data_IF_911887508708
#
_entry.id   IF_911887508708
#
_cell.length_a   1.000
_cell.length_b   1.000
_cell.length_c   1.000
_cell.angle_alpha   90.00
_cell.angle_beta   90.00
_cell.angle_gamma   90.00
#
_symmetry.space_group_name_H-M   'P 1'
#
loop_
_entity.id
_entity.type
_entity.pdbx_description
1 polymer ?
#
# COMPACT_ATOMS: atom_id res chain seq x y z
N UNK A 1 0.08 -38.12 17.93
CA UNK A 1 -0.78 -38.09 16.84
C UNK A 1 0.40 -38.16 15.89
N UNK A 2 1.09 -39.51 14.73
CA UNK A 2 1.41 -39.32 13.88
C UNK A 2 0.65 -38.81 12.56
N UNK A 3 1.27 -37.72 12.06
CA UNK A 3 0.39 -37.40 10.88
C UNK A 3 1.41 -38.42 9.28
N UNK A 4 0.25 -39.26 8.92
CA UNK A 4 0.13 -40.42 8.30
C UNK A 4 0.00 -39.30 6.56
N UNK A 5 1.18 -38.87 6.38
CA UNK A 5 1.12 -38.56 4.81
C UNK A 5 0.73 -39.38 3.34
N UNK A 6 -0.44 -39.38 2.34
CA UNK A 6 -0.25 -39.93 1.80
C UNK A 6 0.66 -39.71 0.72
N UNK A 7 0.95 -40.22 -0.37
CA UNK A 7 1.86 -40.17 -1.11
C UNK A 7 1.36 -39.17 -2.20
N UNK A 8 0.15 -38.92 -2.42
CA UNK A 8 -0.49 -37.99 -3.33
C UNK A 8 -0.54 -36.33 -2.36
N UNK A 9 -0.48 -36.65 -1.11
CA UNK A 9 -0.12 -35.05 -0.43
C UNK A 9 1.29 -35.18 -0.20
N UNK A 10 2.24 -35.63 -0.66
CA UNK A 10 3.67 -35.36 -0.30
C UNK A 10 3.69 -34.59 -2.05
N UNK A 11 3.50 -35.62 -3.37
CA UNK A 11 3.55 -34.67 -3.97
C UNK A 11 2.89 -33.51 -4.57
N UNK A 12 1.47 -32.89 -3.32
CA UNK A 12 1.05 -31.72 -3.63
C UNK A 12 1.87 -30.58 -2.96
N UNK A 13 1.99 -31.22 -1.57
CA UNK A 13 3.20 -30.13 -1.16
C UNK A 13 4.65 -29.98 -1.58
N UNK A 14 5.36 -31.02 -2.72
CA UNK A 14 6.38 -31.08 -3.25
C UNK A 14 6.14 -29.39 -4.16
N UNK A 15 4.79 -29.83 -5.00
CA UNK A 15 4.30 -28.90 -6.17
C UNK A 15 4.06 -27.76 -5.65
N UNK A 16 3.21 -27.57 -4.38
CA UNK A 16 3.46 -26.04 -3.92
C UNK A 16 4.98 -25.63 -3.46
N UNK A 17 5.81 -26.35 -3.05
CA UNK A 17 7.40 -25.92 -2.19
C UNK A 17 8.04 -25.11 -4.18
N UNK A 18 7.81 -25.86 -4.93
CA UNK A 18 8.01 -26.07 -6.32
C UNK A 18 7.94 -24.32 -6.86
N UNK A 19 6.23 -24.34 -6.36
CA UNK A 19 5.82 -23.21 -6.87
C UNK A 19 6.26 -21.76 -6.48
N UNK A 20 6.40 -22.18 -5.00
CA UNK A 20 6.73 -20.73 -4.43
C UNK A 20 8.52 -20.68 -4.96
N UNK A 21 9.35 -21.96 -4.81
CA UNK A 21 10.52 -22.01 -5.16
C UNK A 21 10.56 -21.08 -6.46
N UNK A 22 9.92 -21.48 -7.41
CA UNK A 22 10.00 -21.11 -9.10
C UNK A 22 9.32 -19.46 -9.15
N UNK A 23 8.29 -18.55 -7.98
CA UNK A 23 8.23 -17.53 -7.92
C UNK A 23 9.28 -16.46 -7.55
N UNK A 24 10.15 -17.23 -6.66
CA UNK A 24 10.97 -16.49 -5.97
C UNK A 24 12.20 -16.86 -6.25
N UNK A 25 12.43 -17.25 -7.50
CA UNK A 25 13.57 -17.64 -8.68
C UNK A 25 14.02 -16.72 -9.35
N UNK A 26 14.79 -15.82 -9.10
CA UNK A 26 15.43 -14.39 -9.62
C UNK A 26 16.63 -14.85 -10.61
N UNK A 27 16.70 -14.61 -11.49
CA UNK A 27 18.28 -15.11 -12.13
C UNK A 27 19.32 -14.24 -11.96
N UNK A 28 19.36 -13.72 -10.21
CA UNK A 28 20.57 -13.35 -8.80
C UNK A 28 19.98 -13.48 -8.00
N UNK A 29 19.41 -14.51 -7.38
CA UNK A 29 18.90 -15.21 -6.06
C UNK A 29 18.61 -14.12 -5.20
N UNK A 30 18.80 -12.69 -5.62
CA UNK A 30 18.12 -11.71 -4.81
C UNK A 30 17.00 -10.94 -5.47
N UNK A 31 16.09 -10.86 -4.35
CA UNK A 31 15.01 -9.92 -5.05
C UNK A 31 14.54 -8.44 -4.56
N UNK A 32 15.19 -7.20 -5.01
CA UNK A 32 15.47 -6.19 -4.71
C UNK A 32 14.31 -5.43 -5.24
N UNK A 33 13.28 -4.69 -4.64
CA UNK A 33 12.54 -3.66 -5.20
C UNK A 33 12.81 -2.12 -5.13
N UNK A 34 13.47 -1.52 -6.14
CA UNK A 34 13.45 -0.24 -5.96
C UNK A 34 12.44 0.33 -6.36
N UNK A 35 12.80 1.38 -5.50
CA UNK A 35 11.43 2.34 -5.86
C UNK A 35 12.17 3.77 -6.33
N UNK A 36 11.32 4.54 -6.90
CA UNK A 36 11.86 5.90 -7.88
C UNK A 36 10.48 6.94 -7.25
N UNK A 37 10.94 8.19 -7.66
CA UNK A 37 9.51 9.37 -7.67
C UNK A 37 9.18 9.22 -9.17
N UNK A 38 8.07 9.87 -9.12
CA UNK A 38 7.43 9.87 -10.24
C UNK A 38 7.81 10.44 -11.80
N UNK A 39 8.82 11.59 -11.21
CA UNK A 39 10.06 12.06 -12.75
C UNK A 39 10.64 11.13 -13.17
N UNK A 40 11.17 10.51 -12.08
CA UNK A 40 12.11 9.87 -12.92
C UNK A 40 11.76 8.79 -13.77
N UNK A 41 10.53 8.09 -12.90
CA UNK A 41 10.12 6.59 -13.15
C UNK A 41 9.10 7.02 -14.53
N UNK A 42 8.12 7.93 -14.71
CA UNK A 42 8.17 8.54 -15.78
C UNK A 42 8.53 8.27 -17.46
N UNK A 43 10.33 8.60 -16.84
CA UNK A 43 11.05 9.12 -17.86
C UNK A 43 11.38 7.77 -18.25
N UNK A 44 11.26 6.65 -17.45
CA UNK A 44 12.07 5.11 -17.53
C UNK A 44 11.11 4.32 -18.08
N UNK A 45 9.69 4.00 -17.97
CA UNK A 45 8.38 3.39 -17.97
C UNK A 45 7.40 3.96 -19.39
N UNK A 46 7.60 5.22 -19.49
CA UNK A 46 6.88 6.03 -20.30
C UNK A 46 5.25 5.85 -20.29
N UNK A 47 4.58 5.22 -21.12
CA UNK A 47 2.94 5.22 -20.86
C UNK A 47 2.49 4.15 -19.82
N UNK A 48 3.56 3.03 -19.63
CA UNK A 48 2.50 2.15 -18.48
C UNK A 48 2.99 2.38 -17.31
N UNK A 49 3.54 3.38 -17.14
CA UNK A 49 4.17 4.34 -15.73
C UNK A 49 2.74 5.37 -15.67
N UNK A 50 2.37 5.92 -16.33
CA UNK A 50 1.48 6.74 -16.17
C UNK A 50 0.03 5.98 -15.98
N UNK A 51 -0.31 5.02 -16.85
CA UNK A 51 -1.86 4.44 -16.82
C UNK A 51 -1.83 3.70 -15.51
N UNK A 52 -0.99 3.13 -14.73
CA UNK A 52 -0.16 2.46 -13.01
C UNK A 52 -0.60 4.17 -12.41
N UNK A 53 -0.15 5.29 -12.37
CA UNK A 53 -0.25 6.81 -11.62
C UNK A 53 -1.93 7.34 -11.92
N UNK A 54 -2.11 6.94 -13.09
CA UNK A 54 -3.66 7.18 -13.36
C UNK A 54 -4.72 6.34 -12.84
N UNK A 55 -4.37 5.30 -12.39
CA UNK A 55 -5.01 4.32 -11.63
C UNK A 55 -5.49 4.76 -10.65
N UNK A 56 -3.94 4.59 -9.53
CA UNK A 56 -3.99 4.79 -8.25
C UNK A 56 -4.65 6.26 -7.59
N UNK A 57 -4.21 7.38 -8.64
CA UNK A 57 -5.28 8.85 -8.13
C UNK A 57 -6.39 8.67 -8.63
N UNK A 58 -6.95 7.92 -9.70
CA UNK A 58 -8.80 7.52 -9.83
C UNK A 58 -9.15 7.02 -8.93
N UNK A 59 -8.41 6.09 -8.10
CA UNK A 59 -8.91 5.62 -6.96
C UNK A 59 -8.92 6.31 -5.61
N UNK A 60 -8.12 7.16 -5.28
CA UNK A 60 -7.90 8.46 -4.60
C UNK A 60 -9.24 9.26 -5.01
N UNK A 61 -10.18 9.51 -5.95
CA UNK A 61 -10.84 10.15 -6.46
C UNK A 61 -11.88 9.42 -6.09
N UNK A 62 -12.43 8.43 -6.87
CA UNK A 62 -13.36 7.88 -6.46
C UNK A 62 -14.12 7.66 -5.28
N UNK A 63 -13.41 7.50 -4.42
CA UNK A 63 -13.05 7.20 -3.11
C UNK A 63 -13.82 8.12 -1.86
N UNK A 64 -13.60 9.39 -2.44
CA UNK A 64 -13.70 10.48 -1.39
C UNK A 64 -12.47 10.91 -0.61
N UNK A 65 -11.05 10.50 -0.94
CA UNK A 65 -10.20 10.10 0.07
C UNK A 65 -9.66 11.41 0.60
N UNK A 66 -10.21 12.57 -0.22
CA UNK A 66 -9.36 14.13 0.55
C UNK A 66 -10.75 15.21 -0.45
N UNK A 67 -10.81 16.24 0.81
CA UNK A 67 -11.33 17.07 0.49
C UNK A 67 -10.67 18.58 -0.06
N UNK A 68 -10.59 19.27 -1.50
CA UNK A 68 -9.53 20.09 -1.76
C UNK A 68 -10.16 21.28 -0.46
N UNK A 69 -9.08 21.99 0.16
CA UNK A 69 -9.11 23.36 1.08
C UNK A 69 -8.15 24.39 0.49
N UNK A 70 -8.80 25.40 0.28
CA UNK A 70 -8.60 26.69 -0.11
C UNK A 70 -7.23 27.10 0.50
N UNK A 71 -5.94 27.66 0.15
CA UNK A 71 -4.97 28.20 1.26
C UNK A 71 -5.29 29.56 1.83
N UNK A 72 -6.44 30.03 0.93
CA UNK A 72 -6.35 31.52 1.22
C UNK A 72 -7.51 31.10 2.87
N UNK A 73 -8.58 29.93 3.57
CA UNK A 73 -9.12 29.69 4.20
C UNK A 73 -8.38 28.63 5.05
N UNK A 74 -6.90 28.41 4.91
CA UNK A 74 -5.95 27.89 5.83
C UNK A 74 -5.76 28.67 6.96
N UNK A 75 -5.38 28.58 8.14
CA UNK A 75 -4.74 28.85 9.19
C UNK A 75 -3.12 29.18 9.10
N UNK A 76 -2.39 29.87 9.32
CA UNK A 76 -0.68 29.98 9.26
C UNK A 76 -0.26 28.61 9.84
N UNK A 77 -0.59 27.97 10.81
CA UNK A 77 -0.64 26.61 12.00
C UNK A 77 -0.67 25.43 10.65
N UNK A 78 -1.39 25.43 10.60
CA UNK A 78 -2.43 24.48 9.38
C UNK A 78 -1.62 24.60 8.01
N UNK A 79 -0.88 25.34 7.09
CA UNK A 79 0.13 25.27 6.43
C UNK A 79 1.60 24.95 6.80
N UNK A 80 1.55 25.43 7.55
CA UNK A 80 3.03 24.75 8.26
C UNK A 80 2.98 23.06 9.05
N UNK A 81 2.15 22.62 9.18
CA UNK A 81 1.77 21.18 9.59
C UNK A 81 1.49 20.86 7.82
N UNK A 82 0.79 21.11 7.10
CA UNK A 82 0.68 20.53 5.94
C UNK A 82 2.15 19.62 5.06
N UNK A 83 1.60 18.15 4.82
CA UNK A 83 2.66 17.74 4.55
C UNK A 83 2.53 17.55 2.99
N UNK A 84 3.72 16.96 2.34
CA UNK A 84 3.67 17.42 0.99
C UNK A 84 3.33 15.24 0.63
N UNK A 85 2.57 15.35 -0.56
CA UNK A 85 2.64 14.11 -1.46
C UNK A 85 3.19 13.54 -2.01
N UNK A 86 3.45 12.15 -2.51
CA UNK A 86 4.68 11.74 -3.26
C UNK A 86 3.97 10.59 -4.03
N UNK A 87 4.19 10.65 -5.22
CA UNK A 87 3.77 9.52 -5.55
C UNK A 87 5.00 8.54 -5.98
N UNK A 88 5.31 7.59 -5.38
CA UNK A 88 6.47 5.90 -5.58
C UNK A 88 5.32 5.30 -6.40
N UNK A 89 6.55 5.02 -7.27
CA UNK A 89 6.44 3.87 -8.07
C UNK A 89 7.28 2.74 -7.87
N UNK A 90 6.82 1.62 -7.90
CA UNK A 90 7.81 0.23 -8.24
C UNK A 90 7.83 -0.21 -9.42
N UNK A 91 8.95 -1.31 -9.45
CA UNK A 91 8.34 -2.49 -10.85
C UNK A 91 8.53 -3.73 -9.57
N UNK A 92 7.17 -4.51 -9.94
CA UNK A 92 7.11 -6.34 -8.91
C UNK A 92 7.64 -6.72 -10.51
N UNK A 93 8.87 -7.11 -9.96
CA UNK A 93 9.79 -8.00 -10.67
C UNK A 93 9.06 -9.12 -11.55
N UNK A 94 8.59 -9.99 -10.49
CA UNK A 94 8.11 -11.36 -10.76
C UNK A 94 6.47 -10.87 -11.49
N UNK A 95 6.01 -10.31 -11.67
CA UNK A 95 4.53 -9.80 -12.24
C UNK A 95 4.65 -9.04 -13.87
N UNK A 96 6.06 -8.17 -13.64
CA UNK A 96 6.35 -7.20 -14.99
C UNK A 96 5.15 -6.26 -14.93
N UNK A 97 5.33 -5.84 -13.71
CA UNK A 97 3.85 -4.79 -13.66
C UNK A 97 4.64 -3.71 -13.16
N UNK A 98 4.20 -2.31 -13.05
CA UNK A 98 4.28 -1.50 -12.82
C UNK A 98 3.31 -0.81 -11.39
N UNK A 99 3.68 -0.75 -10.11
CA UNK A 99 2.87 -0.28 -9.32
C UNK A 99 3.52 0.86 -8.46
N UNK A 100 2.04 1.90 -8.59
CA UNK A 100 2.10 3.32 -8.12
C UNK A 100 1.48 3.16 -6.76
N UNK A 101 2.18 4.13 -5.80
CA UNK A 101 1.57 4.37 -4.56
C UNK A 101 1.63 6.11 -4.68
N UNK A 102 0.36 6.26 -4.36
CA UNK A 102 0.60 7.96 -3.52
C UNK A 102 0.70 7.53 -1.89
N UNK A 103 1.62 8.49 -1.26
CA UNK A 103 1.97 8.15 -0.21
C UNK A 103 2.17 9.74 0.31
N UNK A 104 1.81 9.97 1.98
CA UNK A 104 1.69 11.41 2.02
C UNK A 104 3.12 10.71 3.24
N UNK A 105 3.71 12.37 3.32
CA UNK A 105 4.80 12.29 4.01
C UNK A 105 5.39 12.12 5.09
N UNK A 106 5.15 11.44 6.08
CA UNK A 106 4.58 11.05 7.64
C UNK A 106 5.77 11.00 8.32
N UNK A 107 6.93 11.60 7.41
CA UNK A 107 8.36 12.05 8.58
C UNK A 107 8.11 12.95 9.25
N UNK A 108 7.79 14.17 9.17
CA UNK A 108 7.35 15.32 9.74
C UNK A 108 6.09 14.81 10.81
N UNK A 109 5.00 14.29 10.50
CA UNK A 109 3.47 13.92 11.28
C UNK A 109 3.99 13.20 12.36
N UNK A 110 4.84 12.72 12.60
CA UNK A 110 5.25 11.80 13.55
C UNK A 110 5.74 12.16 15.30
N UNK A 111 6.01 13.75 15.26
CA UNK A 111 5.58 14.63 16.52
C UNK A 111 4.90 14.75 17.01
N UNK A 112 4.23 14.99 16.26
CA UNK A 112 2.30 15.68 17.14
C UNK A 112 2.04 14.23 17.39
N UNK A 113 2.10 13.21 17.08
CA UNK A 113 0.72 12.22 17.60
C UNK A 113 2.15 11.20 18.41
N UNK A 114 1.03 11.03 19.79
CA UNK A 114 1.45 9.96 20.78
C UNK A 114 2.07 8.65 20.38
N UNK A 115 2.94 7.84 21.15
CA UNK A 115 2.81 6.41 20.67
C UNK A 115 2.08 5.65 20.90
N UNK A 116 1.29 6.02 22.30
CA UNK A 116 -0.19 5.24 22.42
C UNK A 116 -0.96 5.26 21.61
N UNK A 117 -0.84 6.43 20.50
CA UNK A 117 -2.67 6.52 19.87
C UNK A 117 -1.99 6.37 18.14
N UNK A 118 -0.37 5.90 18.13
CA UNK A 118 0.01 5.17 16.80
C UNK A 118 0.18 3.72 16.84
N UNK A 119 0.31 3.01 18.13
CA UNK A 119 -0.07 1.63 18.12
C UNK A 119 -1.25 0.79 18.17
N UNK A 120 -0.83 0.13 17.00
CA UNK A 120 -2.30 -0.84 16.39
C UNK A 120 -1.52 -2.25 17.00
N UNK A 121 -2.38 -3.17 17.59
CA UNK A 121 -2.34 -4.50 18.05
C UNK A 121 -2.35 -5.56 16.95
N UNK A 122 -0.90 -5.35 16.51
CA UNK A 122 -0.55 -6.65 14.91
C UNK A 122 -0.14 -7.67 15.80
N UNK A 123 -1.11 -8.76 15.32
CA UNK A 123 -0.58 -10.12 15.65
C UNK A 123 0.91 -10.61 15.28
N UNK A 124 1.05 -11.54 15.96
CA UNK A 124 2.17 -12.10 15.45
C UNK A 124 2.40 -12.83 14.28
N UNK A 125 3.22 -12.97 12.95
CA UNK A 125 3.74 -13.65 12.30
C UNK A 125 3.89 -14.87 12.51
N UNK A 126 4.02 -15.33 12.83
CA UNK A 126 4.67 -16.96 14.03
C UNK A 126 3.41 -17.59 14.04
N UNK A 127 2.34 -16.49 15.09
CA UNK A 127 0.51 -16.87 14.96
C UNK A 127 0.14 -17.42 14.03
N UNK A 128 -0.26 -16.48 13.32
CA UNK A 128 -0.51 -16.34 12.24
C UNK A 128 -0.32 -17.51 11.14
N UNK A 129 0.78 -17.40 11.72
CA UNK A 129 1.19 -19.13 10.41
C UNK A 129 1.02 -19.73 10.89
N UNK A 130 1.17 -20.43 12.30
CA UNK A 130 0.60 -21.57 13.15
C UNK A 130 -0.84 -22.01 12.94
N UNK A 131 -1.72 -20.89 12.85
CA UNK A 131 -2.72 -20.83 12.87
C UNK A 131 -3.46 -21.92 10.87
N UNK A 132 -3.14 -20.97 10.28
CA UNK A 132 -2.93 -21.69 9.14
C UNK A 132 -2.57 -22.72 8.57
N UNK A 133 -1.19 -23.34 9.62
CA UNK A 133 -0.79 -24.69 9.18
C UNK A 133 -1.82 -25.28 10.09
N UNK A 134 -2.13 -25.33 11.43
CA UNK A 134 -3.38 -26.25 12.54
C UNK A 134 -4.70 -26.24 11.04
N UNK A 135 -5.26 -25.13 11.09
CA UNK A 135 -6.40 -25.05 9.74
C UNK A 135 -6.43 -25.96 8.59
N UNK A 136 -5.11 -26.05 7.92
CA UNK A 136 -5.12 -26.88 6.63
C UNK A 136 -4.44 -28.82 7.01
N UNK A 137 -3.68 -28.80 8.34
CA UNK A 137 -3.82 -30.01 9.27
C UNK A 137 -5.09 -30.87 9.41
N UNK A 138 -5.89 -29.85 10.09
CA UNK A 138 -7.46 -30.70 10.36
C UNK A 138 -8.46 -30.41 9.36
N UNK A 139 -7.91 -30.13 8.49
CA UNK A 139 -8.64 -29.46 7.27
C UNK A 139 -10.03 -28.68 7.32
N UNK A 140 -9.70 -27.52 7.87
CA UNK A 140 -10.71 -26.78 7.42
C UNK A 140 -10.72 -25.78 7.00
N UNK A 141 -12.39 -25.50 6.78
CA UNK A 141 -12.85 -24.53 5.86
C UNK A 141 -12.34 -23.07 6.22
N UNK A 142 -11.36 -22.36 5.40
CA UNK A 142 -10.66 -21.32 5.59
C UNK A 142 -10.94 -20.21 4.03
N UNK A 143 -11.31 -18.87 4.67
CA UNK A 143 -11.61 -17.81 3.74
C UNK A 143 -10.77 -16.98 3.85
N UNK A 144 -9.95 -16.29 2.62
CA UNK A 144 -9.25 -15.18 2.89
C UNK A 144 -9.14 -14.12 2.44
N UNK A 145 -9.56 -12.73 2.22
CA UNK A 145 -9.62 -11.83 1.63
C UNK A 145 -8.89 -10.32 1.66
N UNK A 146 -8.14 -9.87 1.14
CA UNK A 146 -7.37 -8.80 0.71
C UNK A 146 -8.22 -7.52 0.49
N UNK A 147 -8.50 -6.66 1.21
CA UNK A 147 -8.88 -5.29 0.71
C UNK A 147 -8.08 -4.41 0.50
N UNK A 148 -8.06 -4.40 -1.14
CA UNK A 148 -6.95 -2.99 -2.08
C UNK A 148 -7.40 -1.88 -1.08
N UNK A 149 -6.13 -1.24 -1.04
CA UNK A 149 -6.41 -0.23 -0.79
C UNK A 149 -7.03 0.69 0.27
N UNK A 150 -6.79 -0.33 1.74
CA UNK A 150 -7.55 -0.35 2.84
C UNK A 150 -7.86 1.01 3.65
N UNK A 151 -6.00 1.57 3.41
CA UNK A 151 -5.85 2.65 3.98
C UNK A 151 -6.89 3.82 3.79
N UNK A 152 -7.02 3.83 2.84
CA UNK A 152 -7.68 5.15 2.47
C UNK A 152 -9.20 4.72 2.36
N UNK A 153 -9.71 3.90 2.69
CA UNK A 153 -11.35 3.49 2.81
C UNK A 153 -11.48 4.07 4.37
N UNK A 154 -10.02 3.65 5.58
CA UNK A 154 -10.41 3.95 6.83
C UNK A 154 -10.92 5.34 6.93
N UNK A 155 -12.36 5.14 8.12
CA UNK A 155 -13.25 6.25 8.44
C UNK A 155 -12.26 7.39 9.23
N UNK A 156 -12.01 8.60 8.71
CA UNK A 156 -11.39 9.82 9.47
C UNK A 156 -12.68 10.46 9.86
N UNK A 157 -13.25 11.22 11.20
CA UNK A 157 -13.66 11.52 11.77
C UNK A 157 -13.53 12.85 11.45
N UNK A 158 -14.21 14.23 11.18
CA UNK A 158 -14.28 15.21 11.15
C UNK A 158 -13.66 16.06 12.13
N UNK A 159 -12.31 16.80 11.75
CA UNK A 159 -12.19 17.46 12.99
C UNK A 159 -12.91 18.33 13.64
N UNK A 160 -13.04 18.60 14.97
CA UNK A 160 -13.99 19.57 15.36
C UNK A 160 -12.65 20.74 15.65
N UNK A 161 -13.29 22.41 15.97
CA UNK A 161 -13.36 23.51 16.13
C UNK A 161 -11.52 23.34 17.11
N UNK A 162 -10.58 23.29 16.94
CA UNK A 162 -9.38 23.60 17.77
C UNK A 162 -8.71 22.09 17.90
N UNK A 163 -9.10 20.50 16.95
CA UNK A 163 -8.40 19.40 16.70
C UNK A 163 -7.38 19.72 15.66
N UNK A 164 -6.06 18.90 15.81
CA UNK A 164 -5.57 18.75 14.66
C UNK A 164 -5.65 17.93 13.74
N UNK A 165 -6.03 18.90 12.30
CA UNK A 165 -6.18 18.24 10.97
C UNK A 165 -4.75 17.42 10.41
N UNK A 166 -4.75 16.83 9.23
CA UNK A 166 -4.16 16.23 8.83
C UNK A 166 -3.95 16.85 7.19
N UNK A 167 -3.44 17.85 6.74
CA UNK A 167 -3.31 18.55 5.26
C UNK A 167 -2.39 17.78 4.48
N UNK A 168 -2.98 17.47 3.56
CA UNK A 168 -2.09 16.95 2.16
C UNK A 168 -1.56 18.15 1.22
N UNK A 169 -0.51 18.46 0.63
CA UNK A 169 0.11 19.27 -0.29
C UNK A 169 -0.06 18.47 -1.52
N UNK A 170 -0.44 18.28 -2.42
CA UNK A 170 -0.10 17.75 -3.91
C UNK A 170 0.07 18.94 -4.67
N UNK A 171 1.17 18.56 -5.30
CA UNK A 171 2.12 19.47 -6.22
C UNK A 171 3.02 18.75 -7.50
N UNK A 172 2.97 19.43 -8.52
CA UNK A 172 3.86 19.12 -9.75
C UNK A 172 2.96 18.52 -10.46
N UNK A 173 3.40 17.25 -11.42
CA UNK A 173 3.41 16.56 -12.53
C UNK A 173 1.54 15.98 -12.03
N UNK A 174 1.32 15.50 -10.51
CA UNK A 174 0.17 14.59 -9.79
C UNK A 174 -1.09 15.69 -10.15
N UNK A 175 -0.98 17.22 -9.99
CA UNK A 175 -1.65 18.13 -10.09
C UNK A 175 -2.40 18.48 -11.11
N UNK A 176 -1.59 18.13 -12.28
CA UNK A 176 -1.81 18.24 -13.56
C UNK A 176 -2.80 17.05 -14.43
N UNK A 177 -1.96 15.80 -13.55
CA UNK A 177 -3.09 14.09 -13.88
C UNK A 177 -4.18 14.66 -13.21
N UNK A 178 -4.48 14.87 -12.04
CA UNK A 178 -5.94 15.05 -11.60
C UNK A 178 -6.80 16.00 -11.88
N UNK A 179 -6.37 17.26 -12.28
CA UNK A 179 -7.32 18.38 -13.60
C UNK A 179 -7.60 17.39 -14.56
N UNK A 180 -6.66 16.83 -15.11
CA UNK A 180 -7.55 16.25 -16.34
C UNK A 180 -7.57 15.01 -16.29
N UNK A 181 -7.83 14.71 -14.92
CA UNK A 181 -9.14 13.26 -14.46
C UNK A 181 -10.29 13.92 -14.55
N UNK A 182 -10.56 15.41 -13.84
CA UNK A 182 -11.70 15.81 -13.47
C UNK A 182 -12.83 16.65 -14.43
N UNK A 183 -12.05 16.20 -15.50
CA UNK A 183 -12.69 16.89 -17.22
C UNK A 183 -13.43 15.81 -17.51
#
# INVERSE_FOLDING_TARGET
MKADYEEHDAILIARCMMQIKAKFDTDEDLNFIQQYYINQRLKKFGDDGKDDVDEELRQMLLRDCFTPKFVKDMTASEGKKAQSAMMLLAEKQFEKTIKGRLVYRGDKTCEWLSREDTASPTASQEAITTTCVFDAHEGRDVMTLDVPNAFIQTYMPDAKEGEDCVYMKITGTMVQILIAMAH
#
